data_IF_127698467624
#
_entry.id   IF_127698467624
#
_cell.length_a   1.000
_cell.length_b   1.000
_cell.length_c   1.000
_cell.angle_alpha   90.00
_cell.angle_beta   90.00
_cell.angle_gamma   90.00
#
_symmetry.space_group_name_H-M   'P 1'
#
loop_
_entity.id
_entity.type
_entity.pdbx_description
1 polymer ?
#
# COMPACT_ATOMS: atom_id res chain seq x y z
N UNK A 1 -60.98 -5.76 30.23
CA UNK A 1 -60.97 -4.39 29.78
C UNK A 1 -60.15 -3.66 31.20
N UNK A 2 -58.63 -3.30 30.69
CA UNK A 2 -57.96 -2.81 29.74
C UNK A 2 -56.25 -3.67 30.52
N UNK A 3 -55.82 -4.21 30.34
CA UNK A 3 -54.38 -4.32 29.13
C UNK A 3 -53.20 -3.65 30.16
N UNK A 4 -52.58 -4.43 31.03
CA UNK A 4 -51.26 -4.10 31.05
C UNK A 4 -49.79 -4.12 29.48
N UNK A 5 -49.01 -2.92 30.00
CA UNK A 5 -48.29 -2.88 28.85
C UNK A 5 -46.63 -3.22 28.91
N UNK A 6 -46.12 -4.65 28.33
CA UNK A 6 -45.26 -4.71 29.07
C UNK A 6 -44.14 -4.52 27.45
N UNK A 7 -43.08 -3.54 27.79
CA UNK A 7 -42.38 -3.34 26.54
C UNK A 7 -40.98 -3.98 26.51
N UNK A 8 -40.99 -4.65 25.73
CA UNK A 8 -40.01 -5.60 24.93
C UNK A 8 -38.72 -5.08 24.32
N UNK A 9 -37.24 -4.95 25.16
CA UNK A 9 -36.68 -3.96 24.39
C UNK A 9 -36.04 -5.12 23.16
N UNK A 10 -35.94 -4.80 22.00
CA UNK A 10 -35.49 -5.70 20.95
C UNK A 10 -33.87 -5.27 21.15
N UNK A 11 -33.08 -6.66 21.68
CA UNK A 11 -31.53 -6.94 20.81
C UNK A 11 -31.82 -7.38 19.91
N UNK A 12 -31.02 -6.26 18.43
CA UNK A 12 -30.67 -6.59 17.36
C UNK A 12 -29.70 -7.70 17.35
N UNK A 13 -29.83 -8.65 16.95
CA UNK A 13 -28.72 -9.95 16.98
C UNK A 13 -28.47 -9.70 15.20
N UNK A 14 -26.73 -9.40 15.43
CA UNK A 14 -26.02 -9.07 14.18
C UNK A 14 -25.96 -11.22 13.72
N UNK A 15 -27.08 -11.38 12.88
CA UNK A 15 -26.80 -12.93 12.40
C UNK A 15 -26.07 -12.84 11.47
N UNK A 16 -24.84 -13.72 12.07
CA UNK A 16 -23.74 -14.07 10.79
C UNK A 16 -24.68 -15.60 9.79
N UNK A 17 -25.14 -15.45 8.50
CA UNK A 17 -25.25 -16.44 7.92
C UNK A 17 -23.69 -17.12 7.68
N UNK A 18 -23.38 -17.84 8.01
CA UNK A 18 -22.26 -19.01 6.89
C UNK A 18 -22.62 -19.92 5.83
N UNK A 19 -22.65 -19.21 4.71
CA UNK A 19 -22.85 -20.37 3.92
C UNK A 19 -21.05 -20.86 3.21
N UNK A 20 -21.52 -22.26 3.75
CA UNK A 20 -20.13 -22.65 3.77
C UNK A 20 -19.79 -22.97 2.01
N UNK A 21 -19.26 -22.08 1.52
CA UNK A 21 -18.68 -22.59 0.18
C UNK A 21 -17.09 -22.64 0.62
N UNK A 22 -15.79 -22.78 0.27
CA UNK A 22 -15.06 -22.91 0.39
C UNK A 22 -14.57 -20.84 -0.11
N UNK A 23 -14.92 -20.17 0.90
CA UNK A 23 -14.79 -19.06 0.10
C UNK A 23 -13.69 -18.30 1.23
N UNK A 24 -13.18 -17.01 0.53
CA UNK A 24 -12.36 -16.49 0.84
C UNK A 24 -12.94 -15.72 2.55
N UNK A 25 -12.35 -16.11 3.70
CA UNK A 25 -12.69 -14.70 4.50
C UNK A 25 -12.01 -13.40 4.38
N UNK A 26 -12.75 -12.52 4.26
CA UNK A 26 -12.59 -11.02 3.92
C UNK A 26 -12.79 -10.12 5.50
N UNK A 27 -11.07 -9.89 6.07
CA UNK A 27 -11.14 -9.14 6.97
C UNK A 27 -11.34 -7.54 7.02
N UNK A 28 -11.99 -6.69 7.66
CA UNK A 28 -11.82 -5.60 7.02
C UNK A 28 -11.01 -4.90 8.43
N UNK A 29 -10.51 -4.22 8.32
CA UNK A 29 -8.70 -3.61 9.32
C UNK A 29 -8.72 -2.38 9.24
N UNK A 30 -10.03 -1.46 8.26
CA UNK A 30 -9.96 -0.16 8.80
C UNK A 30 -10.07 0.50 9.92
N UNK A 31 -10.13 -0.46 11.07
CA UNK A 31 -10.31 0.40 12.46
C UNK A 31 -9.68 0.40 13.26
N UNK A 32 -8.39 -0.72 13.04
CA UNK A 32 -7.72 -1.63 13.91
C UNK A 32 -6.79 -0.84 13.01
N UNK A 33 -5.53 -0.94 14.62
CA UNK A 33 -3.77 -0.47 13.78
C UNK A 33 -3.22 -1.50 12.75
N UNK A 34 -3.51 -1.48 11.72
CA UNK A 34 -3.38 -2.44 10.70
C UNK A 34 -2.61 -1.67 10.00
N UNK A 35 -1.02 -1.54 9.44
CA UNK A 35 -0.29 -0.13 8.49
C UNK A 35 0.91 -1.82 7.84
N UNK A 36 0.83 -0.99 6.31
CA UNK A 36 2.13 -1.58 5.71
C UNK A 36 3.48 -0.29 5.86
N UNK A 37 4.35 -0.96 5.73
CA UNK A 37 5.56 0.21 5.88
C UNK A 37 6.59 -0.28 4.41
N UNK A 38 6.57 0.96 3.40
CA UNK A 38 7.35 0.85 2.72
C UNK A 38 8.67 1.18 2.60
N UNK A 39 10.19 0.78 3.28
CA UNK A 39 11.32 1.41 3.15
C UNK A 39 12.04 1.34 1.74
N UNK A 40 12.47 2.09 1.99
CA UNK A 40 13.06 2.87 -0.05
C UNK A 40 14.55 2.47 0.53
N UNK A 41 15.28 1.95 -0.16
CA UNK A 41 17.14 1.95 0.41
C UNK A 41 17.88 3.31 0.38
N UNK A 42 18.59 3.15 0.47
CA UNK A 42 19.90 4.83 0.37
C UNK A 42 20.01 4.42 -1.03
N UNK A 43 20.39 3.74 -1.81
CA UNK A 43 20.55 4.01 -3.17
C UNK A 43 19.57 4.19 -4.14
N UNK A 44 18.29 3.76 -3.68
CA UNK A 44 17.24 4.11 -4.84
C UNK A 44 16.71 5.33 -4.64
N UNK A 45 16.87 6.19 -3.13
CA UNK A 45 16.67 7.68 -2.70
C UNK A 45 18.26 8.68 -3.48
N UNK A 46 19.33 8.12 -4.20
CA UNK A 46 20.03 8.30 -4.48
C UNK A 46 19.61 8.60 -6.11
N UNK A 47 19.74 7.62 -7.02
CA UNK A 47 19.24 7.17 -8.04
C UNK A 47 18.33 8.17 -8.08
N UNK A 48 16.52 9.04 -7.44
CA UNK A 48 16.09 9.61 -7.07
C UNK A 48 16.08 10.74 -7.10
N UNK A 49 17.54 11.64 -6.95
CA UNK A 49 18.23 12.45 -6.32
C UNK A 49 19.06 13.16 -7.73
N UNK A 50 19.62 11.74 -8.11
CA UNK A 50 20.44 12.33 -9.62
C UNK A 50 19.14 12.92 -10.33
N UNK A 51 17.75 12.28 -10.61
CA UNK A 51 17.28 12.61 -11.49
C UNK A 51 15.97 13.84 -11.55
N UNK A 52 16.45 14.58 -10.30
CA UNK A 52 15.55 15.70 -9.62
C UNK A 52 14.26 14.89 -9.35
N UNK A 53 14.10 13.27 -9.16
CA UNK A 53 12.82 12.81 -8.43
C UNK A 53 12.71 13.10 -7.37
N UNK A 54 11.14 13.45 -6.90
CA UNK A 54 10.65 13.32 -5.03
C UNK A 54 9.71 12.38 -5.27
N UNK A 55 9.39 11.59 -4.23
CA UNK A 55 8.08 11.03 -3.85
C UNK A 55 7.43 12.00 -3.01
N UNK A 56 6.13 11.96 -2.66
CA UNK A 56 5.52 12.60 -1.35
C UNK A 56 4.33 11.44 -1.23
N UNK A 57 4.02 11.60 -0.02
CA UNK A 57 2.62 11.02 0.62
C UNK A 57 1.49 11.97 -0.23
N UNK A 58 0.10 10.76 -0.14
CA UNK A 58 -1.18 11.68 -0.64
C UNK A 58 -1.94 10.39 -0.48
N UNK A 59 -3.23 11.15 -0.12
CA UNK A 59 -4.39 10.21 0.82
C UNK A 59 -3.96 10.25 1.89
N UNK A 60 -4.49 8.83 2.37
CA UNK A 60 -4.23 8.43 3.63
C UNK A 60 -2.50 7.50 4.21
N UNK A 61 -1.86 7.73 3.22
CA UNK A 61 -0.31 7.55 3.15
C UNK A 61 0.30 8.26 4.04
N UNK A 62 1.10 8.42 5.23
CA UNK A 62 1.70 9.11 6.19
C UNK A 62 3.42 8.83 5.55
N UNK A 63 4.39 9.53 6.02
CA UNK A 63 5.64 9.35 6.31
C UNK A 63 6.10 8.71 7.74
N UNK A 64 6.85 7.43 7.46
CA UNK A 64 7.08 6.85 8.88
C UNK A 64 8.14 6.93 8.74
N UNK A 65 9.25 7.16 8.17
CA UNK A 65 10.88 7.86 7.90
C UNK A 65 11.07 8.78 7.11
N UNK A 66 11.43 9.74 7.81
CA UNK A 66 12.41 11.35 7.00
C UNK A 66 13.11 10.84 6.04
N UNK A 67 13.27 11.53 5.62
CA UNK A 67 14.23 11.58 3.97
C UNK A 67 15.58 12.19 4.76
N UNK A 68 16.48 11.87 3.94
CA UNK A 68 17.98 13.09 4.22
C UNK A 68 18.50 13.76 2.76
N UNK A 69 18.59 14.82 2.90
CA UNK A 69 18.94 15.41 1.02
C UNK A 69 19.70 14.05 0.31
N UNK A 70 19.52 13.96 -0.64
CA UNK A 70 20.38 13.52 -1.93
C UNK A 70 21.93 14.01 -1.99
N UNK A 71 22.74 13.57 -2.51
CA UNK A 71 24.59 13.86 -2.71
C UNK A 71 24.31 14.62 -4.04
N UNK A 72 23.42 14.76 -4.75
CA UNK A 72 23.40 14.83 -6.32
C UNK A 72 22.75 16.23 -6.45
N UNK A 73 21.29 16.71 -6.33
CA UNK A 73 20.59 17.46 -6.43
C UNK A 73 19.75 18.32 -4.61
N UNK A 74 20.30 17.32 -4.02
CA UNK A 74 19.32 17.92 -2.69
C UNK A 74 18.44 17.62 -2.33
N UNK A 75 17.48 16.72 -3.40
CA UNK A 75 16.20 16.17 -3.03
C UNK A 75 16.06 15.75 -2.12
N UNK A 76 14.77 15.59 -1.28
CA UNK A 76 14.37 15.30 -0.21
C UNK A 76 13.52 14.02 -0.48
N UNK A 77 13.67 12.94 -0.65
CA UNK A 77 12.68 11.63 -0.55
C UNK A 77 12.88 10.96 0.82
N UNK A 78 11.50 10.93 1.30
CA UNK A 78 11.30 9.80 2.68
C UNK A 78 11.74 8.69 2.69
N UNK A 79 12.15 8.12 3.33
CA UNK A 79 13.01 6.79 3.85
C UNK A 79 12.23 5.78 3.64
N UNK A 80 10.93 6.09 4.75
CA UNK A 80 9.46 5.39 4.55
C UNK A 80 8.50 5.98 4.66
N UNK A 81 6.99 5.27 3.83
CA UNK A 81 6.40 5.74 3.75
C UNK A 81 4.94 4.28 4.34
N UNK A 82 4.32 4.52 4.90
CA UNK A 82 3.30 3.76 5.72
C UNK A 82 1.64 3.91 5.55
N UNK A 83 1.14 2.85 4.92
CA UNK A 83 0.03 2.63 4.01
C UNK A 83 -0.81 2.41 5.02
N UNK A 84 -1.59 2.52 5.29
CA UNK A 84 -3.26 2.15 6.25
C UNK A 84 -3.38 0.93 5.75
N UNK A 85 -3.91 -0.64 6.23
CA UNK A 85 -3.97 -1.58 5.64
C UNK A 85 -5.97 -1.13 5.77
N UNK A 86 -6.81 -1.42 4.68
CA UNK A 86 -7.63 -1.12 4.79
C UNK A 86 -9.01 -2.80 5.31
N UNK A 87 -8.15 -4.10 4.18
CA UNK A 87 -8.43 -5.08 4.11
C UNK A 87 -7.64 -6.46 4.45
N UNK A 88 -7.63 -7.68 4.41
CA UNK A 88 -6.82 -8.70 4.39
C UNK A 88 -7.81 -9.23 3.66
N UNK A 89 -8.05 -10.40 2.82
CA UNK A 89 -8.54 -11.89 2.50
C UNK A 89 -7.36 -13.21 2.93
N UNK A 90 -8.14 -13.82 3.35
CA UNK A 90 -7.92 -15.20 3.98
C UNK A 90 -8.66 -16.45 3.31
N UNK A 91 -7.77 -17.09 2.40
CA UNK A 91 -8.02 -18.29 1.69
C UNK A 91 -8.51 -19.22 2.78
N UNK A 92 -9.55 -19.95 2.22
CA UNK A 92 -10.03 -21.46 2.24
C UNK A 92 -8.89 -22.35 3.38
N UNK A 93 -7.24 -22.51 2.83
CA UNK A 93 -6.39 -22.86 3.59
C UNK A 93 -5.62 -22.27 4.58
N UNK A 94 -6.52 -21.01 4.94
CA UNK A 94 -5.88 -20.19 5.91
C UNK A 94 -4.11 -19.48 6.00
N UNK A 95 -3.81 -19.80 4.33
CA UNK A 95 -3.40 -18.41 4.06
C UNK A 95 -4.09 -17.27 3.69
N UNK A 96 -2.79 -16.02 3.83
CA UNK A 96 -3.42 -14.93 3.10
C UNK A 96 -3.19 -14.66 1.97
N UNK A 97 -4.51 -14.70 1.04
CA UNK A 97 -4.09 -14.38 -0.55
C UNK A 97 -4.30 -13.14 -0.96
N UNK A 98 -4.58 -11.66 -0.38
CA UNK A 98 -4.44 -10.38 -0.35
C UNK A 98 -4.30 -9.58 0.93
N UNK A 99 -3.69 -8.66 0.98
CA UNK A 99 -3.71 -6.96 1.61
C UNK A 99 -4.29 -6.20 0.69
N UNK A 100 -5.06 -4.74 1.18
CA UNK A 100 -5.46 -3.74 0.78
C UNK A 100 -4.99 -2.39 1.78
N UNK A 101 -4.36 -1.39 0.84
CA UNK A 101 -4.41 -0.19 1.63
C UNK A 101 -5.27 0.87 0.63
N UNK A 102 -6.38 0.74 0.49
CA UNK A 102 -7.57 1.34 -0.51
C UNK A 102 -7.67 3.15 0.67
N UNK A 103 -7.18 3.51 -0.59
CA UNK A 103 -7.20 5.75 -0.29
C UNK A 103 -5.60 5.63 -0.15
N UNK A 104 -4.87 5.44 0.09
CA UNK A 104 -3.44 5.66 0.24
C UNK A 104 -2.52 5.82 -1.18
N UNK A 105 -2.16 6.88 -1.17
CA UNK A 105 -1.25 6.65 -2.47
C UNK A 105 -0.03 7.40 -2.51
N UNK A 106 1.20 7.55 -3.48
CA UNK A 106 2.47 8.26 -3.61
C UNK A 106 2.34 8.72 -4.93
N UNK A 107 2.88 10.16 -4.88
CA UNK A 107 3.21 10.40 -6.04
C UNK A 107 4.19 11.10 -6.08
N UNK A 108 4.79 10.49 -7.12
CA UNK A 108 5.94 10.20 -8.61
C UNK A 108 5.98 11.75 -8.85
N UNK A 109 6.89 12.85 -8.50
CA UNK A 109 7.50 13.89 -9.14
C UNK A 109 8.54 14.23 -9.79
N UNK A 110 9.01 14.31 -10.82
CA UNK A 110 10.49 14.92 -11.58
C UNK A 110 10.07 16.22 -12.04
N UNK A 111 11.02 16.82 -11.74
CA UNK A 111 11.87 18.38 -12.68
C UNK A 111 12.93 18.17 -13.65
N UNK A 112 12.41 18.20 -15.19
CA UNK A 112 13.42 18.06 -16.02
C UNK A 112 13.91 19.41 -16.35
N UNK A 113 15.21 19.51 -15.90
CA UNK A 113 16.27 20.73 -15.93
C UNK A 113 16.19 20.97 -17.26
N UNK A 114 16.35 19.77 -17.93
CA UNK A 114 16.88 20.74 -19.74
C UNK A 114 15.35 21.09 -20.66
N UNK A 115 14.19 20.70 -19.93
CA UNK A 115 12.73 21.08 -20.91
C UNK A 115 12.19 22.17 -19.37
N UNK A 116 12.88 22.40 -18.82
CA UNK A 116 11.80 23.00 -17.77
C UNK A 116 10.51 22.50 -17.35
N UNK A 117 10.05 21.33 -17.34
CA UNK A 117 9.03 20.73 -16.93
C UNK A 117 8.51 20.11 -15.88
N UNK A 118 8.02 19.92 -15.07
CA UNK A 118 7.56 18.77 -14.09
C UNK A 118 6.60 17.92 -14.80
N UNK A 119 7.22 16.66 -14.21
CA UNK A 119 6.42 15.22 -14.70
C UNK A 119 6.43 14.36 -13.64
N UNK A 120 5.27 13.93 -13.76
CA UNK A 120 4.77 12.66 -12.78
C UNK A 120 3.47 11.78 -12.63
N UNK A 121 3.24 11.23 -11.81
CA UNK A 121 2.37 10.10 -12.14
C UNK A 121 2.59 10.03 -10.66
N UNK A 122 0.74 9.25 -9.92
CA UNK A 122 0.31 8.95 -8.71
C UNK A 122 0.04 7.03 -9.12
N UNK A 123 0.76 6.07 -7.90
CA UNK A 123 0.66 5.05 -7.57
C UNK A 123 -0.48 5.31 -6.24
N UNK A 124 -1.87 4.77 -6.22
CA UNK A 124 -2.62 4.21 -5.67
C UNK A 124 -3.34 3.01 -5.64
N UNK A 125 -4.22 3.40 -4.62
CA UNK A 125 -4.83 1.92 -4.07
C UNK A 125 -4.58 0.69 -4.04
N UNK A 126 -3.06 0.70 -2.84
CA UNK A 126 -2.75 -0.47 -3.29
C UNK A 126 -3.06 -1.94 -2.81
N UNK A 127 -2.81 -3.03 -3.72
CA UNK A 127 -3.31 -4.21 -3.24
C UNK A 127 -1.84 -4.85 -3.20
N UNK A 128 -1.27 -6.19 -2.08
CA UNK A 128 -0.46 -7.08 -2.26
C UNK A 128 -1.40 -8.31 -2.70
N UNK A 129 -1.07 -8.93 -4.09
CA UNK A 129 -1.66 -10.08 -4.53
C UNK A 129 -0.44 -11.49 -3.74
N UNK A 130 -0.75 -12.04 -3.07
CA UNK A 130 -0.17 -13.28 -2.81
C UNK A 130 0.27 -14.35 -3.82
N UNK A 131 -0.77 -14.67 -4.25
CA UNK A 131 -0.38 -15.71 -5.38
C UNK A 131 0.22 -15.49 -6.42
N UNK A 132 -0.17 -14.26 -6.95
CA UNK A 132 1.12 -14.02 -8.16
C UNK A 132 2.28 -13.38 -7.75
N UNK A 133 2.89 -12.96 -6.20
CA UNK A 133 3.99 -12.27 -5.32
C UNK A 133 3.75 -10.91 -5.98
N UNK A 134 2.65 -10.26 -6.30
CA UNK A 134 2.67 -9.16 -6.92
C UNK A 134 2.02 -7.83 -6.06
N UNK A 135 3.08 -6.56 -6.49
CA UNK A 135 2.31 -5.30 -5.68
C UNK A 135 1.28 -4.58 -6.48
N UNK A 136 0.23 -4.39 -6.56
CA UNK A 136 -0.80 -3.56 -7.73
C UNK A 136 -1.03 -2.41 -7.29
N UNK A 137 -1.14 -1.67 -7.99
CA UNK A 137 -1.26 0.20 -7.32
C UNK A 137 -2.33 0.33 -8.78
N UNK A 138 -3.28 1.57 -8.89
CA UNK A 138 -3.72 1.92 -9.60
C UNK A 138 -2.54 3.10 -10.46
N UNK A 139 -2.43 3.17 -11.07
CA UNK A 139 -1.45 4.28 -11.88
C UNK A 139 -1.68 5.44 -12.86
N UNK A 140 -1.68 6.50 -12.69
CA UNK A 140 -1.93 7.77 -12.76
C UNK A 140 -1.29 8.86 -13.35
N UNK A 141 -0.70 8.56 -14.65
CA UNK A 141 0.14 9.61 -15.09
C UNK A 141 -0.64 11.25 -15.10
N UNK A 142 0.23 12.07 -15.02
CA UNK A 142 0.01 13.48 -14.28
C UNK A 142 -0.70 14.20 -15.74
N UNK A 143 -2.11 14.52 -15.91
CA UNK A 143 -2.96 14.90 -17.21
C UNK A 143 -3.33 13.31 -17.95
N UNK A 144 -2.89 11.87 -17.45
CA UNK A 144 -3.22 11.23 -18.45
C UNK A 144 -4.62 10.35 -17.20
N UNK A 145 -4.86 9.43 -17.66
CA UNK A 145 -6.15 8.18 -17.38
C UNK A 145 -5.39 7.06 -16.72
N UNK A 146 -5.80 6.88 -15.58
CA UNK A 146 -5.72 5.75 -14.38
C UNK A 146 -5.38 4.63 -15.43
N UNK A 147 -4.85 3.57 -15.30
CA UNK A 147 -4.31 2.18 -15.47
C UNK A 147 -5.12 1.58 -13.78
N UNK A 148 -6.06 0.43 -13.91
CA UNK A 148 -6.28 0.15 -12.63
C UNK A 148 -5.90 -1.04 -11.86
N UNK A 149 -5.36 -1.35 -11.06
CA UNK A 149 -4.41 -2.40 -10.53
C UNK A 149 -3.45 -2.82 -11.15
N UNK A 150 -2.61 -1.99 -12.16
CA UNK A 150 -1.14 -2.42 -12.25
C UNK A 150 -0.31 -3.01 -11.70
N UNK A 151 0.60 -3.86 -12.05
CA UNK A 151 1.91 -4.86 -11.31
C UNK A 151 2.59 -3.90 -11.32
N UNK A 152 3.21 -3.23 -10.19
CA UNK A 152 4.01 -2.19 -9.62
C UNK A 152 5.49 -3.25 -9.67
N UNK A 153 5.33 -4.47 -8.44
CA UNK A 153 6.93 -4.77 -7.83
C UNK A 153 6.17 -6.00 -8.02
N UNK A 154 7.41 -6.92 -7.89
CA UNK A 154 7.49 -8.86 -7.82
C UNK A 154 8.31 -8.44 -6.78
N UNK A 155 7.87 -9.57 -5.51
CA UNK A 155 8.34 -9.47 -4.70
C UNK A 155 8.80 -10.89 -3.67
N UNK A 156 10.16 -10.87 -3.04
CA UNK A 156 10.17 -11.97 -2.24
C UNK A 156 9.18 -12.36 -0.77
N UNK A 157 8.86 -13.22 -0.25
CA UNK A 157 8.64 -13.06 1.45
C UNK A 157 9.79 -13.47 2.35
N UNK A 158 10.35 -12.48 2.87
CA UNK A 158 11.63 -12.75 3.53
C UNK A 158 11.30 -13.02 5.57
N UNK A 159 10.33 -12.62 5.56
CA UNK A 159 9.76 -13.56 5.95
C UNK A 159 8.10 -13.36 6.52
N UNK A 160 7.27 -14.34 6.64
CA UNK A 160 6.16 -15.16 6.33
C UNK A 160 5.30 -14.79 7.48
N UNK A 161 4.15 -13.94 7.30
CA UNK A 161 3.42 -13.50 7.84
C UNK A 161 3.25 -14.58 9.50
N UNK A 162 3.18 -14.24 9.75
CA UNK A 162 2.74 -15.55 11.66
C UNK A 162 1.62 -14.57 12.14
N UNK A 163 0.78 -14.68 12.14
CA UNK A 163 -0.95 -14.69 12.85
C UNK A 163 -0.12 -15.65 14.31
N UNK A 164 -0.29 -14.61 15.15
CA UNK A 164 -0.16 -15.06 17.05
C UNK A 164 -1.59 -14.65 17.19
N UNK A 165 -2.17 -15.99 17.63
CA UNK A 165 -3.12 -15.83 18.24
C UNK A 165 -3.34 -16.10 19.50
N UNK A 166 -3.79 -15.07 20.32
CA UNK A 166 -4.17 -15.27 21.72
C UNK A 166 -5.35 -14.95 22.40
N UNK A 167 -6.06 -16.13 22.18
CA UNK A 167 -7.48 -15.75 23.08
C UNK A 167 -7.97 -15.21 24.16
N UNK A 168 -8.60 -14.59 24.86
CA UNK A 168 -9.56 -13.45 24.16
C UNK A 168 -8.98 -12.38 23.52
N UNK A 169 -7.78 -12.24 23.68
CA UNK A 169 -7.07 -10.87 23.86
C UNK A 169 -6.25 -10.20 22.52
N UNK A 170 -5.65 -10.60 21.49
CA UNK A 170 -5.18 -10.27 20.53
C UNK A 170 -4.70 -11.36 19.72
N UNK A 171 -5.14 -10.73 18.36
CA UNK A 171 -4.37 -11.33 17.27
C UNK A 171 -3.31 -10.27 16.48
N UNK A 172 -2.13 -10.82 16.34
CA UNK A 172 -1.24 -9.60 15.79
C UNK A 172 -0.30 -10.53 14.77
N UNK A 173 0.08 -9.55 13.89
CA UNK A 173 0.88 -10.44 12.35
C UNK A 173 2.11 -9.71 12.12
N UNK A 174 3.30 -10.05 11.90
CA UNK A 174 4.56 -9.61 11.39
C UNK A 174 4.36 -10.33 10.17
N UNK A 175 4.86 -9.62 8.78
CA UNK A 175 5.42 -9.93 7.31
C UNK A 175 6.42 -8.98 7.11
N UNK A 176 7.28 -9.95 6.45
CA UNK A 176 8.32 -8.62 5.80
C UNK A 176 8.63 -9.41 4.19
N UNK A 177 7.68 -8.57 3.47
CA UNK A 177 8.47 -8.44 2.14
C UNK A 177 9.33 -7.61 1.58
N UNK A 178 10.59 -8.06 0.40
CA UNK A 178 11.64 -7.37 0.38
C UNK A 178 11.69 -7.86 -0.92
N UNK A 179 12.77 -7.62 -1.78
CA UNK A 179 13.41 -7.53 -3.07
C UNK A 179 12.34 -7.38 -4.08
N UNK A 180 12.23 -6.07 -3.53
CA UNK A 180 10.70 -5.28 -4.40
C UNK A 180 11.24 -5.02 -6.20
N UNK A 181 11.17 -5.69 -6.94
CA UNK A 181 11.79 -5.11 -7.90
C UNK A 181 10.70 -4.80 -9.22
N UNK A 182 10.65 -3.97 -9.26
CA UNK A 182 9.85 -3.24 -10.56
C UNK A 182 9.50 -4.09 -11.58
N UNK A 183 8.51 -4.03 -12.14
CA UNK A 183 7.47 -5.14 -13.24
C UNK A 183 7.76 -4.46 -14.62
N UNK A 184 8.21 -4.94 -15.32
CA UNK A 184 8.26 -4.50 -16.88
C UNK A 184 7.43 -3.35 -17.00
N UNK A 185 5.97 -3.57 -17.22
CA UNK A 185 5.20 -2.30 -17.08
C UNK A 185 5.26 -1.48 -16.14
N UNK A 186 5.69 -1.28 -15.22
CA UNK A 186 6.38 -0.13 -14.56
C UNK A 186 7.00 0.55 -14.22
N UNK A 187 8.35 -0.35 -15.22
CA UNK A 187 9.32 0.31 -15.43
C UNK A 187 9.34 0.99 -17.01
N UNK A 188 8.07 0.88 -17.77
CA UNK A 188 7.76 1.33 -18.68
C UNK A 188 6.90 2.79 -18.60
N UNK A 189 6.34 2.67 -17.66
CA UNK A 189 5.50 3.80 -17.03
C UNK A 189 6.73 4.91 -16.51
N UNK A 190 7.75 4.02 -15.83
CA UNK A 190 8.43 5.05 -14.96
C UNK A 190 9.74 5.94 -16.04
N UNK A 191 9.87 5.46 -16.92
CA UNK A 191 10.81 5.71 -18.22
C UNK A 191 10.00 6.62 -18.49
N UNK A 192 8.85 6.05 -19.14
CA UNK A 192 8.20 7.39 -20.16
C UNK A 192 7.03 8.48 -20.16
N UNK A 193 6.65 7.90 -18.32
CA UNK A 193 5.98 9.17 -17.82
C UNK A 193 7.20 10.41 -17.30
N UNK A 194 8.23 10.09 -16.42
CA UNK A 194 9.16 10.57 -16.19
C UNK A 194 10.01 10.96 -17.01
N UNK A 195 9.91 10.54 -18.46
CA UNK A 195 11.32 10.89 -19.63
C UNK A 195 12.63 11.07 -18.88
N UNK A 196 12.59 9.80 -18.26
CA UNK A 196 13.93 9.24 -17.49
C UNK A 196 14.72 9.10 -18.85
N UNK A 197 16.32 9.48 -18.29
CA UNK A 197 17.24 9.31 -19.07
C UNK A 197 17.90 8.20 -19.47
N UNK A 198 18.74 7.49 -20.40
CA UNK A 198 18.83 6.52 -20.71
C UNK A 198 19.59 6.12 -19.56
N UNK A 199 21.16 6.86 -19.19
CA UNK A 199 21.52 6.52 -17.95
C UNK A 199 21.19 5.54 -16.83
N UNK A 200 19.58 5.68 -16.95
CA UNK A 200 19.30 5.44 -15.94
C UNK A 200 18.36 4.09 -15.82
N UNK A 201 18.93 3.66 -16.85
CA UNK A 201 18.15 2.40 -17.10
C UNK A 201 18.73 1.35 -15.78
N UNK A 202 19.72 1.25 -15.54
CA UNK A 202 20.29 0.50 -14.77
C UNK A 202 19.63 0.46 -13.06
N UNK A 203 19.60 1.29 -12.40
CA UNK A 203 18.32 2.17 -11.18
C UNK A 203 16.94 1.59 -11.65
N UNK A 204 16.54 1.51 -12.25
CA UNK A 204 15.26 0.27 -12.86
C UNK A 204 15.29 -1.07 -12.19
N UNK A 205 16.26 -1.63 -12.48
CA UNK A 205 16.82 -3.01 -11.77
C UNK A 205 17.02 -2.70 -10.55
N UNK A 206 17.26 -1.70 -9.90
CA UNK A 206 17.41 -1.70 -8.55
C UNK A 206 16.44 -2.46 -7.75
N UNK A 207 16.80 -2.96 -6.05
CA UNK A 207 15.57 -3.48 -5.05
C UNK A 207 15.56 -2.32 -4.50
N UNK A 208 13.94 -2.15 -4.55
CA UNK A 208 12.96 -1.15 -4.35
C UNK A 208 12.75 -0.92 -2.82
N UNK A 209 13.51 -1.66 -2.05
CA UNK A 209 13.65 -2.11 -0.46
C UNK A 209 12.74 -3.64 0.12
N UNK A 210 11.78 -2.62 0.85
CA UNK A 210 10.91 -3.40 1.79
C UNK A 210 9.78 -3.47 2.31
N UNK A 211 8.17 -3.89 2.28
CA UNK A 211 7.29 -3.54 2.62
C UNK A 211 6.99 -4.65 3.41
N UNK A 212 6.64 -4.14 4.87
CA UNK A 212 6.57 -4.89 6.07
C UNK A 212 4.96 -4.29 6.60
N UNK A 213 4.37 -5.44 6.79
CA UNK A 213 3.30 -5.78 7.18
C UNK A 213 3.21 -5.77 8.81
N UNK A 214 2.29 -4.78 9.63
CA UNK A 214 1.80 -5.20 10.93
C UNK A 214 0.16 -5.23 10.96
N UNK A 215 0.00 -6.03 11.50
CA UNK A 215 -1.39 -6.62 11.73
C UNK A 215 -1.81 -6.34 13.23
N UNK A 216 -3.30 -5.23 13.40
CA UNK A 216 -2.98 -5.80 15.11
C UNK A 216 -5.09 -5.67 15.25
N UNK A 217 -5.56 -6.02 15.99
CA UNK A 217 -6.77 -5.99 16.59
C UNK A 217 -6.86 -4.62 17.47
N UNK A 218 -5.75 -3.72 17.64
CA UNK A 218 -6.15 -2.94 18.39
C UNK A 218 -6.47 -1.62 18.06
N UNK A 219 -7.72 -1.08 18.30
CA UNK A 219 -8.58 -0.01 17.45
C UNK A 219 -7.41 0.76 17.49
N UNK A 220 -8.21 1.78 16.05
CA UNK A 220 -7.25 3.41 15.87
C UNK A 220 -8.30 4.40 16.58
N UNK A 221 -7.85 5.62 16.58
CA UNK A 221 -8.21 6.56 17.22
C UNK A 221 -9.41 6.92 16.29
N UNK A 222 -9.26 6.76 15.16
CA UNK A 222 -10.11 7.06 13.82
C UNK A 222 -10.28 6.11 13.19
N UNK A 223 -11.44 5.95 12.41
CA UNK A 223 -11.41 4.78 11.54
C UNK A 223 -10.92 5.61 10.26
N UNK A 224 -10.16 4.42 8.97
CA UNK A 224 -9.57 5.20 8.26
C UNK A 224 -10.99 5.03 7.01
N UNK A 225 -10.78 6.07 6.12
CA UNK A 225 -11.65 6.10 4.90
C UNK A 225 -10.82 4.70 3.94
N UNK A 226 -12.19 3.98 3.46
CA UNK A 226 -12.04 2.75 2.44
C UNK A 226 -12.45 3.43 1.47
N UNK A 227 -12.70 4.74 0.88
CA UNK A 227 -12.56 5.45 -0.54
C UNK A 227 -11.91 5.05 -1.45
N UNK A 228 -11.78 4.88 -2.37
CA UNK A 228 -10.50 5.11 -3.13
C UNK A 228 -10.02 6.29 -3.44
N UNK A 229 -8.99 6.15 -3.75
CA UNK A 229 -8.27 7.32 -3.72
C UNK A 229 -8.13 7.86 -5.37
N UNK A 230 -8.90 9.23 -5.76
CA UNK A 230 -8.57 9.29 -6.95
C UNK A 230 -7.58 10.49 -7.32
N UNK A 231 -6.63 10.05 -8.65
CA UNK A 231 -5.48 11.39 -9.18
C UNK A 231 -6.37 12.12 -9.81
N UNK A 232 -6.35 13.89 -9.35
CA UNK A 232 -6.67 14.73 -10.17
C UNK A 232 -5.75 15.63 -10.63
#
# INVERSE_FOLDING_TARGET
MFRTAIRLSAAAAIGFSAQAALANLTIPTQFTVSNSVQAFPFENRQAFDLVNLTVSARGTTYVAAPGTPGESNGTITPAAFGFPITKIVIGPRLNIVSGTAVGSALFFERFNDETGQTLGFTLANFTINYDQKKVLADTTPVGGVTKPQMPIYDFTVNTPLALKYKFPLSVTGHEVLGNLKLTSQAKDVFRTVLQLPEFTEFALEFDYGTLTQDISLKLRSRPITTRPYVAN
#
